data_IF_965803651653
#
_entry.id   IF_965803651653
#
_cell.length_a   1.000
_cell.length_b   1.000
_cell.length_c   1.000
_cell.angle_alpha   90.00
_cell.angle_beta   90.00
_cell.angle_gamma   90.00
#
_symmetry.space_group_name_H-M   'P 1'
#
loop_
_entity.id
_entity.type
_entity.pdbx_description
1 polymer ?
#
# COMPACT_ATOMS: atom_id res chain seq x y z
N UNK A 1 0.82 7.43 15.60
CA UNK A 1 1.60 5.97 14.91
C UNK A 1 2.76 5.57 16.43
N UNK A 2 2.36 4.45 16.40
CA UNK A 2 3.22 4.39 18.10
C UNK A 2 4.43 3.10 18.01
N UNK A 3 4.43 3.06 16.17
CA UNK A 3 5.43 2.10 16.05
C UNK A 3 7.27 2.55 16.04
N UNK A 4 6.76 3.57 16.16
CA UNK A 4 8.86 4.39 16.60
C UNK A 4 8.51 4.15 17.79
N UNK A 5 7.35 4.38 18.54
CA UNK A 5 8.43 4.28 19.89
C UNK A 5 8.92 3.28 20.51
N UNK A 6 9.52 2.35 19.85
CA UNK A 6 10.33 0.77 20.27
C UNK A 6 11.66 1.38 20.23
N UNK A 7 12.11 2.57 19.71
CA UNK A 7 13.37 2.66 19.06
C UNK A 7 14.05 1.62 17.58
N UNK A 8 13.15 1.23 17.07
CA UNK A 8 13.30 0.30 16.53
C UNK A 8 13.59 0.88 15.24
N UNK A 9 14.85 0.77 14.26
CA UNK A 9 14.26 1.34 12.99
C UNK A 9 13.51 0.36 11.95
N UNK A 10 12.66 1.35 11.44
CA UNK A 10 11.64 0.90 10.61
C UNK A 10 12.13 1.05 9.21
N UNK A 11 11.53 0.13 8.50
CA UNK A 11 11.90 0.05 6.99
C UNK A 11 10.61 0.30 6.47
N UNK A 12 10.37 0.98 4.72
CA UNK A 12 9.18 1.12 3.69
C UNK A 12 9.52 0.77 2.55
N UNK A 13 9.06 0.17 2.26
CA UNK A 13 9.09 -0.41 0.95
C UNK A 13 8.58 0.63 -0.12
N UNK A 14 9.19 1.30 -0.60
CA UNK A 14 8.69 2.50 -1.85
C UNK A 14 8.36 1.79 -2.81
N UNK A 15 7.31 2.95 -3.29
CA UNK A 15 7.12 2.48 -4.79
C UNK A 15 6.31 4.28 -5.48
N UNK A 16 6.25 3.93 -6.70
CA UNK A 16 5.30 5.31 -7.08
C UNK A 16 4.17 5.09 -8.05
N UNK A 17 3.39 5.81 -7.50
CA UNK A 17 1.70 5.79 -7.83
C UNK A 17 1.80 7.44 -8.97
N UNK A 18 1.37 7.26 -10.17
CA UNK A 18 2.19 8.76 -10.59
C UNK A 18 3.19 9.25 -10.32
N UNK A 19 3.66 10.22 -10.62
CA UNK A 19 4.49 10.72 -10.12
C UNK A 19 5.72 11.50 -8.50
N UNK A 20 4.26 10.34 -7.65
CA UNK A 20 4.37 10.88 -6.30
C UNK A 20 5.02 9.23 -5.87
N UNK A 21 5.82 9.30 -4.92
CA UNK A 21 6.68 8.66 -4.36
C UNK A 21 5.89 7.96 -3.06
N UNK A 22 5.36 6.79 -2.46
CA UNK A 22 4.60 6.62 -1.77
C UNK A 22 5.65 5.07 -1.07
N UNK A 23 4.93 4.92 0.52
CA UNK A 23 5.88 3.81 1.16
C UNK A 23 4.91 2.93 1.96
N UNK A 24 4.78 1.78 2.51
CA UNK A 24 4.97 0.95 3.37
C UNK A 24 5.34 0.23 3.57
N UNK A 25 4.78 -0.02 5.28
CA UNK A 25 5.99 -0.90 6.16
C UNK A 25 6.30 -1.94 5.59
N UNK A 26 7.85 -2.58 5.44
CA UNK A 26 7.74 -3.70 4.76
C UNK A 26 7.23 -5.06 5.62
N UNK A 27 6.94 -4.94 6.77
CA UNK A 27 6.75 -6.30 7.66
C UNK A 27 5.72 -6.36 6.72
N UNK A 28 4.60 -5.64 6.47
CA UNK A 28 3.49 -5.65 5.97
C UNK A 28 3.44 -7.08 4.36
N UNK A 29 4.17 -6.01 3.97
CA UNK A 29 4.75 -6.87 2.60
C UNK A 29 5.32 -8.34 2.69
N UNK A 30 4.18 -9.38 1.67
CA UNK A 30 4.74 -10.67 1.39
C UNK A 30 5.74 -10.71 0.28
N UNK A 31 5.51 -10.13 -0.67
CA UNK A 31 6.56 -10.71 -1.92
C UNK A 31 5.98 -9.05 -3.17
N UNK A 32 6.61 -8.94 -3.74
CA UNK A 32 6.96 -8.04 -5.12
C UNK A 32 6.69 -8.82 -6.20
N UNK A 33 5.56 -8.73 -7.10
CA UNK A 33 5.38 -9.25 -8.38
C UNK A 33 5.59 -8.39 -9.12
N UNK A 34 5.83 -9.20 -10.68
CA UNK A 34 5.68 -8.55 -11.91
C UNK A 34 4.29 -8.05 -12.27
N UNK A 35 3.93 -7.50 -12.81
CA UNK A 35 1.94 -6.86 -13.53
C UNK A 35 1.64 -8.20 -14.32
N UNK A 36 1.23 -8.86 -13.74
CA UNK A 36 0.60 -10.02 -14.63
C UNK A 36 -0.65 -9.49 -15.15
N UNK A 37 -1.25 -10.32 -15.94
CA UNK A 37 -2.42 -10.07 -16.86
C UNK A 37 -3.75 -10.09 -15.25
N UNK A 38 -4.01 -9.05 -15.24
CA UNK A 38 -5.49 -8.74 -14.44
C UNK A 38 -6.65 -9.56 -14.93
N UNK A 39 -7.43 -10.38 -14.50
CA UNK A 39 -8.77 -10.32 -14.87
C UNK A 39 -10.01 -9.61 -14.13
N UNK A 40 -10.22 -9.05 -15.23
CA UNK A 40 -10.99 -7.52 -14.27
C UNK A 40 -12.56 -8.57 -13.39
N UNK A 41 -12.78 -8.19 -11.95
CA UNK A 41 -13.76 -8.38 -11.32
C UNK A 41 -15.04 -7.40 -11.61
N UNK A 42 -15.71 -8.17 -12.22
CA UNK A 42 -17.45 -6.87 -12.23
C UNK A 42 -18.45 -7.07 -11.54
N UNK A 43 -18.69 -6.17 -10.61
CA UNK A 43 -19.46 -5.54 -9.87
C UNK A 43 -18.86 -5.23 -8.34
N UNK A 44 -17.24 -5.56 -8.73
CA UNK A 44 -16.77 -5.19 -7.32
C UNK A 44 -16.63 -3.84 -7.15
N UNK A 45 -15.60 -2.97 -6.07
CA UNK A 45 -15.72 -1.72 -5.83
C UNK A 45 -14.43 -1.49 -6.97
N UNK A 46 -14.42 -0.07 -7.07
CA UNK A 46 -14.02 0.57 -7.92
C UNK A 46 -13.05 0.80 -7.83
N UNK A 47 -11.84 0.25 -6.67
CA UNK A 47 -10.30 0.16 -6.36
C UNK A 47 -10.24 -0.97 -6.56
N UNK A 48 -10.92 -1.96 -6.70
CA UNK A 48 -10.61 -3.25 -7.45
C UNK A 48 -10.18 -3.43 -9.09
N UNK A 49 -9.29 -3.95 -9.36
CA UNK A 49 -8.76 -4.13 -10.41
C UNK A 49 -9.11 -5.33 -11.19
N UNK A 50 -9.22 -6.15 -10.34
CA UNK A 50 -9.84 -7.45 -10.47
C UNK A 50 -8.74 -8.54 -10.08
N UNK A 51 -8.91 -9.66 -10.63
CA UNK A 51 -7.74 -11.00 -9.59
C UNK A 51 -6.96 -11.19 -10.70
N UNK A 52 -5.91 -11.99 -10.12
CA UNK A 52 -4.86 -13.03 -10.92
C UNK A 52 -4.83 -14.10 -10.09
N UNK A 53 -4.06 -14.69 -10.64
CA UNK A 53 -3.86 -16.68 -9.92
C UNK A 53 -2.22 -16.32 -10.36
N UNK A 54 -1.77 -16.24 -8.38
CA UNK A 54 -0.16 -16.52 -8.05
C UNK A 54 -0.60 -17.81 -7.65
N UNK A 55 0.41 -18.82 -8.13
CA UNK A 55 0.69 -19.80 -7.18
C UNK A 55 -0.26 -20.62 -7.08
N UNK A 56 -1.57 -20.87 -7.80
CA UNK A 56 -2.72 -21.31 -7.13
C UNK A 56 -3.98 -20.95 -6.70
N UNK A 57 -3.33 -19.70 -5.84
CA UNK A 57 -3.69 -18.73 -4.99
C UNK A 57 -4.64 -17.65 -5.90
N UNK A 58 -5.64 -17.22 -5.42
CA UNK A 58 -6.26 -16.04 -5.90
C UNK A 58 -6.20 -15.11 -5.22
N UNK A 59 -5.66 -13.84 -5.95
CA UNK A 59 -4.71 -12.22 -5.24
C UNK A 59 -5.77 -11.23 -6.17
N UNK A 60 -6.56 -10.46 -5.01
CA UNK A 60 -7.37 -9.37 -4.85
C UNK A 60 -6.19 -8.27 -5.34
N UNK A 61 -6.59 -7.69 -6.66
CA UNK A 61 -5.59 -6.45 -7.23
C UNK A 61 -6.45 -5.15 -6.88
N UNK A 62 -5.97 -4.49 -6.26
CA UNK A 62 -6.39 -3.27 -5.44
C UNK A 62 -5.87 -1.98 -6.28
N UNK A 63 -6.21 -1.05 -7.25
CA UNK A 63 -5.38 0.33 -7.25
C UNK A 63 -5.54 1.63 -6.51
N UNK A 64 -4.10 1.32 -5.71
CA UNK A 64 -3.69 2.70 -4.80
C UNK A 64 -4.19 4.03 -5.64
N UNK A 65 -3.85 4.38 -7.22
CA UNK A 65 -4.39 5.25 -8.09
C UNK A 65 -5.63 5.67 -7.77
N UNK A 66 -6.46 4.78 -7.78
CA UNK A 66 -8.57 5.01 -7.78
C UNK A 66 -8.46 5.58 -6.22
N UNK A 67 -7.92 4.77 -5.70
CA UNK A 67 -8.36 5.27 -3.83
C UNK A 67 -7.43 6.69 -3.78
N UNK A 68 -6.42 6.85 -4.22
CA UNK A 68 -6.02 8.24 -4.28
C UNK A 68 -6.36 9.38 -4.94
N UNK A 69 -7.42 9.06 -5.70
CA UNK A 69 -8.05 9.97 -6.52
C UNK A 69 -7.45 10.21 -8.36
N UNK A 70 -6.42 9.58 -8.35
CA UNK A 70 -5.13 9.79 -9.48
C UNK A 70 -6.84 9.17 -10.84
N UNK A 71 -7.40 8.16 -10.82
CA UNK A 71 -7.99 7.13 -11.52
C UNK A 71 -7.37 6.30 -12.22
N UNK A 72 -8.40 5.76 -13.30
CA UNK A 72 -7.83 4.26 -13.58
C UNK A 72 -6.49 4.62 -14.84
N UNK A 73 -5.43 3.72 -14.58
CA UNK A 73 -4.95 3.93 -15.65
C UNK A 73 -4.13 2.69 -16.07
N UNK A 74 -3.60 2.66 -17.21
CA UNK A 74 -3.16 1.40 -17.87
C UNK A 74 -2.03 0.75 -17.42
N UNK A 75 -1.81 -0.76 -17.27
CA UNK A 75 -1.15 -1.33 -16.88
C UNK A 75 0.29 -1.14 -18.03
N UNK A 76 1.47 -1.38 -17.14
CA UNK A 76 2.83 -0.84 -18.11
C UNK A 76 3.66 -1.96 -17.77
N UNK A 77 4.90 -1.98 -18.20
CA UNK A 77 5.86 -2.97 -17.90
C UNK A 77 6.86 -2.70 -16.82
N UNK A 78 6.14 -1.62 -15.81
CA UNK A 78 6.94 -1.30 -14.48
C UNK A 78 6.38 -1.40 -13.56
N UNK A 79 4.65 -1.92 -14.12
CA UNK A 79 4.02 -2.03 -12.46
C UNK A 79 4.57 -3.30 -12.11
N UNK A 80 3.94 -3.25 -10.87
CA UNK A 80 4.39 -4.03 -10.29
C UNK A 80 2.75 -4.40 -9.26
N UNK A 81 3.03 -5.94 -8.46
CA UNK A 81 2.14 -5.73 -7.55
C UNK A 81 2.84 -6.22 -6.25
N UNK A 82 2.38 -5.26 -5.14
CA UNK A 82 3.11 -5.29 -3.90
C UNK A 82 1.49 -6.47 -3.52
N UNK A 83 1.98 -7.55 -3.11
CA UNK A 83 1.43 -8.49 -2.50
C UNK A 83 1.53 -8.70 -1.10
N UNK A 84 0.38 -8.01 -0.14
CA UNK A 84 0.48 -8.05 1.52
C UNK A 84 0.23 -9.40 2.22
N UNK A 85 1.07 -9.25 3.37
CA UNK A 85 0.50 -10.27 4.02
C UNK A 85 -0.72 -10.51 4.99
N UNK A 86 -1.35 -11.61 5.10
CA UNK A 86 -2.43 -12.21 5.60
C UNK A 86 -2.55 -11.49 7.06
N UNK A 87 -3.65 -11.80 7.75
CA UNK A 87 -3.70 -11.60 9.43
C UNK A 87 -3.22 -12.45 9.36
N UNK A 88 -2.85 -13.85 9.51
CA UNK A 88 -2.33 -15.10 9.69
C UNK A 88 -0.47 -14.72 9.56
N UNK A 89 -0.32 -14.38 8.67
CA UNK A 89 1.43 -14.01 8.22
C UNK A 89 1.88 -13.05 9.30
N UNK A 90 1.38 -11.88 9.49
CA UNK A 90 1.58 -10.43 9.86
C UNK A 90 2.12 -10.76 11.65
N UNK A 91 3.26 -10.22 11.64
CA UNK A 91 4.00 -10.68 12.79
C UNK A 91 3.11 -9.24 13.90
N UNK A 92 2.59 -9.91 15.18
CA UNK A 92 1.88 -9.35 16.37
C UNK A 92 2.93 -8.03 16.87
N UNK A 93 3.84 -7.74 15.94
CA UNK A 93 4.84 -6.86 16.26
C UNK A 93 4.10 -5.21 16.20
N UNK A 94 3.97 -4.45 16.80
CA UNK A 94 3.09 -3.02 16.91
C UNK A 94 1.90 -3.02 16.66
N UNK A 95 1.29 -3.66 17.02
CA UNK A 95 -0.37 -3.48 17.52
C UNK A 95 -0.83 -3.59 16.08
N UNK A 96 -0.28 -3.52 14.63
CA UNK A 96 -0.91 -3.41 13.29
C UNK A 96 -2.11 -4.64 13.00
N UNK A 97 -2.92 -4.30 12.91
CA UNK A 97 -3.83 -5.09 12.33
C UNK A 97 -4.54 -4.65 11.18
N UNK A 98 -3.83 -5.63 9.77
CA UNK A 98 -4.19 -5.35 8.68
C UNK A 98 -5.13 -6.79 8.81
N UNK A 99 -6.95 -6.45 8.64
CA UNK A 99 -7.85 -7.31 8.51
C UNK A 99 -8.01 -7.24 7.22
N UNK A 100 -7.34 -8.55 6.79
CA UNK A 100 -7.30 -9.04 5.13
C UNK A 100 -8.17 -10.05 5.36
N UNK A 101 -8.40 -10.93 6.27
CA UNK A 101 -9.07 -12.01 6.71
C UNK A 101 -7.60 -13.40 6.50
N UNK A 102 -8.33 -13.91 5.60
CA UNK A 102 -7.51 -15.05 4.65
C UNK A 102 -7.47 -14.64 3.54
N UNK A 103 -7.94 -13.91 2.99
CA UNK A 103 -7.53 -13.55 1.19
C UNK A 103 -6.51 -12.20 1.16
N UNK A 104 -5.34 -13.49 -0.15
CA UNK A 104 -4.33 -12.14 -0.28
C UNK A 104 -4.76 -10.86 -1.35
N UNK A 105 -4.64 -10.28 -0.66
CA UNK A 105 -4.67 -8.16 -1.64
C UNK A 105 -3.15 -8.05 -2.18
N UNK A 106 -3.32 -7.72 -3.30
CA UNK A 106 -2.08 -6.78 -3.60
C UNK A 106 -2.32 -5.62 -4.13
N UNK A 107 -1.78 -4.61 -4.19
CA UNK A 107 -1.49 -3.36 -4.67
C UNK A 107 -0.83 -3.16 -6.27
N UNK A 108 -1.50 -2.64 -6.60
CA UNK A 108 -0.78 -2.48 -7.98
C UNK A 108 -0.45 -1.09 -8.11
N UNK A 109 1.10 -0.88 -8.51
CA UNK A 109 1.37 0.29 -8.29
C UNK A 109 2.44 0.44 -9.67
N UNK A 110 2.90 2.02 -10.00
CA UNK A 110 3.40 1.74 -11.29
C UNK A 110 4.65 1.07 -11.47
N UNK A 111 5.59 1.32 -10.46
CA UNK A 111 7.04 1.28 -10.16
C UNK A 111 7.57 1.02 -9.10
N UNK A 112 8.62 0.26 -8.37
CA UNK A 112 9.04 -0.01 -7.37
C UNK A 112 10.11 0.63 -7.01
N UNK A 113 10.33 1.51 -6.15
CA UNK A 113 11.80 2.27 -5.57
C UNK A 113 12.44 1.17 -4.12
N UNK A 114 13.20 1.94 -4.45
CA UNK A 114 14.21 1.40 -2.84
C UNK A 114 13.83 1.43 -1.47
N UNK A 115 13.97 0.66 -1.13
CA UNK A 115 13.52 0.49 0.67
C UNK A 115 14.16 1.75 1.49
N UNK A 116 13.18 1.94 1.65
CA UNK A 116 13.88 3.35 2.98
C UNK A 116 13.89 3.06 4.19
N UNK A 117 15.06 3.20 5.06
CA UNK A 117 15.16 2.86 6.32
C UNK A 117 14.63 4.50 7.04
N UNK A 118 13.52 4.27 8.12
CA UNK A 118 13.38 5.63 8.58
C UNK A 118 13.70 5.52 10.37
N UNK A 119 13.94 6.22 10.83
CA UNK A 119 14.53 6.40 12.43
C UNK A 119 13.31 6.94 12.61
N UNK A 120 13.85 6.85 14.11
CA UNK A 120 12.42 6.57 15.01
C UNK A 120 11.92 8.48 15.49
N UNK A 121 10.95 8.86 15.51
CA UNK A 121 10.42 9.95 15.02
C UNK A 121 10.87 10.26 13.87
N UNK A 122 11.34 9.95 12.82
CA UNK A 122 11.02 10.29 11.18
C UNK A 122 10.26 10.29 10.45
N UNK A 123 8.70 10.15 10.93
CA UNK A 123 7.92 10.35 10.27
C UNK A 123 7.33 11.46 10.73
N UNK A 124 6.75 12.70 9.95
CA UNK A 124 6.16 13.66 9.99
C UNK A 124 4.35 13.29 9.80
N UNK A 125 3.42 13.49 10.89
CA UNK A 125 2.31 13.64 10.46
C UNK A 125 2.01 14.48 9.73
N UNK A 126 0.66 14.25 8.80
CA UNK A 126 0.06 14.78 8.09
C UNK A 126 -0.70 16.19 8.72
N UNK A 127 -0.30 17.25 8.49
CA UNK A 127 -1.48 18.52 8.41
C UNK A 127 -2.63 18.47 8.49
N UNK A 128 -3.52 19.05 9.41
CA UNK A 128 -5.03 18.78 9.20
C UNK A 128 -5.62 19.03 8.00
N UNK A 129 -5.29 19.63 7.04
CA UNK A 129 -6.02 20.37 6.21
C UNK A 129 -5.50 19.33 4.94
N UNK A 130 -4.50 18.90 5.39
CA UNK A 130 -3.77 17.89 3.57
C UNK A 130 -4.63 16.41 4.17
N UNK A 131 -5.14 16.03 5.28
CA UNK A 131 -5.95 14.80 5.88
C UNK A 131 -6.93 14.75 4.52
N UNK A 132 -7.14 13.47 3.81
CA UNK A 132 -8.31 13.19 3.24
C UNK A 132 -9.02 12.11 3.96
N UNK A 133 -10.17 11.75 3.82
CA UNK A 133 -11.16 11.03 4.24
C UNK A 133 -10.41 9.88 4.21
N UNK A 134 -10.98 8.93 4.83
CA UNK A 134 -10.50 7.36 5.19
C UNK A 134 -8.83 7.38 5.72
N UNK A 135 -8.50 8.42 5.67
CA UNK A 135 -6.50 7.86 6.39
C UNK A 135 -5.74 7.24 5.54
N UNK A 136 -5.69 7.25 4.54
CA UNK A 136 -5.10 5.89 3.61
C UNK A 136 -3.55 6.95 3.51
N UNK A 137 -3.38 8.34 4.13
CA UNK A 137 -2.39 8.44 4.04
C UNK A 137 -1.75 8.84 5.26
N UNK A 138 -0.90 8.29 6.72
CA UNK A 138 -0.40 8.41 7.90
C UNK A 138 0.09 9.54 8.32
N UNK A 139 1.58 9.82 7.18
CA UNK A 139 2.41 10.69 7.43
C UNK A 139 3.50 11.18 6.71
N UNK A 140 4.43 11.39 6.41
CA UNK A 140 5.41 11.86 5.34
C UNK A 140 6.61 11.58 6.35
N UNK A 141 7.57 11.95 4.86
CA UNK A 141 9.11 11.52 4.99
C UNK A 141 9.56 12.38 4.24
N UNK A 142 10.71 13.84 4.69
CA UNK A 142 10.57 14.94 4.14
C UNK A 142 12.40 14.07 3.20
N UNK A 143 12.62 14.19 2.22
CA UNK A 143 13.50 13.58 1.12
C UNK A 143 14.27 14.81 1.04
N UNK A 144 15.24 15.05 0.37
CA UNK A 144 16.24 15.96 -0.35
C UNK A 144 15.35 16.98 -1.33
N UNK A 145 15.03 15.94 -2.54
CA UNK A 145 14.21 16.32 -3.51
C UNK A 145 13.08 15.69 -3.97
N UNK A 146 12.35 15.37 -2.64
CA UNK A 146 11.25 14.68 -2.70
C UNK A 146 10.56 14.11 -1.58
N UNK A 147 9.62 13.66 -1.60
CA UNK A 147 8.34 13.29 -0.31
C UNK A 147 8.48 12.13 -0.75
N UNK A 148 8.55 11.25 0.48
CA UNK A 148 7.45 9.56 0.49
C UNK A 148 6.56 9.98 1.62
N UNK A 149 4.81 9.56 0.92
CA UNK A 149 3.96 9.66 1.50
C UNK A 149 3.69 8.05 2.20
N UNK A 150 3.34 8.14 3.86
CA UNK A 150 3.70 6.77 4.34
C UNK A 150 1.88 6.49 4.29
N UNK A 151 1.76 5.59 3.42
CA UNK A 151 0.19 5.07 3.31
C UNK A 151 0.04 3.87 4.72
N UNK A 152 -1.40 4.02 4.78
CA UNK A 152 -1.93 2.88 5.55
C UNK A 152 -2.73 1.66 4.88
N UNK A 153 -1.46 0.49 4.54
CA UNK A 153 -2.39 -0.92 3.78
C UNK A 153 -3.73 -0.88 4.64
N UNK A 154 -3.88 -0.99 6.21
CA UNK A 154 -5.48 -1.39 6.91
C UNK A 154 -6.46 -0.11 6.43
N UNK A 155 -5.93 1.11 5.91
CA UNK A 155 -6.76 2.08 5.60
C UNK A 155 -6.93 2.11 4.13
N UNK A 156 -6.29 1.19 3.43
CA UNK A 156 -6.09 0.93 1.50
C UNK A 156 -7.44 -0.20 1.98
N UNK A 157 -7.04 -1.46 2.89
CA UNK A 157 -8.54 -2.57 2.40
C UNK A 157 -9.79 -1.99 3.05
N UNK A 158 -9.91 -1.01 3.77
CA UNK A 158 -11.55 -0.50 3.82
C UNK A 158 -12.23 0.29 3.18
N UNK A 159 -12.81 -0.88 1.72
CA UNK A 159 -13.23 -0.38 0.79
C UNK A 159 -14.71 0.34 1.38
N UNK A 160 -15.34 1.43 0.99
CA UNK A 160 -16.67 2.23 1.28
C UNK A 160 -17.15 1.80 0.58
N UNK A 161 -18.45 1.58 0.82
CA UNK A 161 -20.01 1.58 -0.23
C UNK A 161 -19.83 2.74 -0.63
N UNK A 162 -20.42 2.30 -1.84
CA UNK A 162 -20.93 4.07 -2.57
C UNK A 162 -20.37 4.91 -3.01
N UNK A 163 -19.14 4.85 -3.05
CA UNK A 163 -17.70 5.49 -3.77
C UNK A 163 -17.45 5.30 -5.08
#
# INVERSE_FOLDING_TARGET
MTAAASGAESRLCTFYVGDERYGIDILTVREIQRGPVVTPARGAHRAVRGLVNLRGGVVTVLDPAVQLGYGERELGAKTRLVILKTNAELPRVHGTTLETGDDRVGLCVDRIADVHSVEPGGIDPLPLHVRGSGGLISGVIQLQDEMIRVMDPAAMLRLEEGE
#
